data_IF_244146401998
#
_entry.id   IF_244146401998
#
_cell.length_a   1.000
_cell.length_b   1.000
_cell.length_c   1.000
_cell.angle_alpha   90.00
_cell.angle_beta   90.00
_cell.angle_gamma   90.00
#
_symmetry.space_group_name_H-M   'P 1'
#
loop_
_entity.id
_entity.type
_entity.pdbx_description
1 polymer ?
#
# COMPACT_ATOMS: atom_id res chain seq x y z
N UNK A 1 -14.80 -48.17 -3.00
CA UNK A 1 -14.25 -49.53 -2.71
C UNK A 1 -13.30 -49.55 -3.58
N UNK A 2 -11.99 -50.33 -3.77
CA UNK A 2 -10.58 -50.19 -4.17
C UNK A 2 -10.26 -50.00 -5.01
N UNK A 3 -11.03 -50.48 -6.01
CA UNK A 3 -11.40 -49.71 -7.19
C UNK A 3 -12.62 -48.56 -7.51
N UNK A 4 -12.53 -47.13 -8.00
CA UNK A 4 -13.35 -46.72 -8.74
C UNK A 4 -14.82 -46.72 -8.55
N UNK A 5 -15.77 -46.74 -8.31
CA UNK A 5 -16.77 -47.43 -8.56
C UNK A 5 -17.67 -46.86 -9.17
N UNK A 6 -18.24 -46.93 -10.00
CA UNK A 6 -19.67 -45.99 -10.30
C UNK A 6 -20.75 -46.34 -9.88
N UNK A 7 -20.54 -46.49 -8.11
CA UNK A 7 -21.82 -46.64 -6.96
C UNK A 7 -23.01 -45.41 -7.37
N UNK A 8 -23.78 -45.94 -7.32
CA UNK A 8 -25.35 -45.04 -8.13
C UNK A 8 -26.26 -44.92 -6.81
N UNK A 9 -26.99 -44.12 -6.87
CA UNK A 9 -28.56 -44.52 -5.75
C UNK A 9 -29.35 -43.53 -6.84
N UNK A 10 -30.45 -44.18 -7.15
CA UNK A 10 -31.72 -43.63 -8.03
C UNK A 10 -32.66 -43.43 -7.35
N UNK A 11 -33.66 -42.30 -7.23
CA UNK A 11 -35.22 -42.21 -6.80
C UNK A 11 -35.96 -42.17 -7.55
N UNK A 12 -36.87 -42.94 -7.59
CA UNK A 12 -37.72 -43.40 -8.59
C UNK A 12 -38.53 -42.45 -8.71
N UNK A 13 -39.37 -41.89 -7.45
CA UNK A 13 -40.32 -41.40 -7.15
C UNK A 13 -40.22 -39.50 -6.53
N UNK A 14 -38.83 -38.94 -6.87
CA UNK A 14 -38.77 -37.73 -6.72
C UNK A 14 -37.75 -37.26 -7.43
N UNK A 15 -37.95 -35.98 -8.14
CA UNK A 15 -37.13 -35.08 -8.61
C UNK A 15 -36.33 -34.17 -8.43
N UNK A 16 -34.72 -33.88 -9.23
CA UNK A 16 -33.98 -33.24 -8.71
C UNK A 16 -34.23 -32.26 -8.00
N UNK A 17 -35.31 -31.44 -8.67
CA UNK A 17 -35.84 -29.93 -7.82
C UNK A 17 -36.33 -29.86 -6.45
N UNK A 18 -36.94 -31.09 -5.85
CA UNK A 18 -37.72 -31.26 -5.06
C UNK A 18 -37.03 -31.90 -3.87
N UNK A 19 -35.67 -32.32 -3.75
CA UNK A 19 -34.74 -32.64 -2.58
C UNK A 19 -34.02 -31.21 -2.01
N UNK A 20 -33.81 -30.73 -0.94
CA UNK A 20 -32.97 -30.10 -0.45
C UNK A 20 -32.01 -30.79 0.51
N UNK A 21 -30.67 -30.41 -0.13
CA UNK A 21 -29.60 -30.71 0.65
C UNK A 21 -28.97 -29.60 2.15
N UNK A 22 -28.43 -30.74 2.49
CA UNK A 22 -27.56 -29.94 3.81
C UNK A 22 -26.50 -30.42 4.25
N UNK A 23 -25.94 -30.22 5.21
CA UNK A 23 -24.19 -30.83 5.71
C UNK A 23 -23.92 -30.90 7.18
N UNK A 24 -23.30 -32.23 7.61
CA UNK A 24 -22.87 -32.39 9.04
C UNK A 24 -21.81 -32.69 8.95
N UNK A 25 -20.68 -31.97 9.53
CA UNK A 25 -19.53 -31.91 9.06
C UNK A 25 -19.07 -32.45 7.48
N UNK A 26 -19.14 -33.94 7.02
CA UNK A 26 -18.68 -34.22 5.40
C UNK A 26 -19.65 -35.21 5.57
N UNK A 27 -20.37 -35.16 6.40
CA UNK A 27 -21.42 -35.90 5.59
C UNK A 27 -22.81 -35.11 4.90
N UNK A 28 -23.33 -35.53 3.84
CA UNK A 28 -24.65 -34.61 3.30
C UNK A 28 -25.69 -35.52 3.63
N UNK A 29 -26.85 -34.72 4.03
CA UNK A 29 -28.20 -35.07 4.32
C UNK A 29 -29.24 -34.39 3.40
N UNK A 30 -29.85 -35.35 2.19
CA UNK A 30 -30.81 -35.00 1.44
C UNK A 30 -31.78 -35.72 2.46
N UNK A 31 -32.95 -34.19 2.26
CA UNK A 31 -34.17 -34.36 2.74
C UNK A 31 -34.83 -34.03 1.42
N UNK A 32 -36.12 -35.22 1.38
CA UNK A 32 -36.82 -35.55 0.69
C UNK A 32 -38.31 -35.09 0.71
N UNK A 33 -38.97 -34.66 -0.80
CA UNK A 33 -40.48 -33.94 0.04
C UNK A 33 -41.25 -34.80 0.71
N UNK A 34 -41.14 -35.70 1.26
CA UNK A 34 -41.80 -36.67 2.09
C UNK A 34 -41.45 -36.21 3.85
N UNK A 35 -40.09 -35.15 3.91
CA UNK A 35 -39.59 -34.89 5.63
C UNK A 35 -38.53 -35.58 5.62
N UNK A 36 -38.73 -37.34 5.19
CA UNK A 36 -37.63 -38.31 5.41
C UNK A 36 -36.30 -38.05 4.71
N UNK A 37 -34.74 -37.90 5.82
CA UNK A 37 -34.14 -38.28 5.53
C UNK A 37 -33.27 -38.91 5.11
N UNK A 38 -31.90 -38.97 4.10
CA UNK A 38 -30.73 -39.99 3.77
C UNK A 38 -29.44 -39.14 3.97
N UNK A 39 -28.64 -39.79 4.76
CA UNK A 39 -27.47 -39.06 5.34
C UNK A 39 -26.16 -40.30 4.30
N UNK A 40 -26.06 -39.04 4.19
CA UNK A 40 -24.49 -39.69 3.05
C UNK A 40 -23.13 -39.72 3.99
N UNK A 41 -22.68 -40.94 4.74
CA UNK A 41 -21.64 -40.78 5.60
C UNK A 41 -20.08 -40.39 4.90
N UNK A 42 -19.89 -39.44 5.23
CA UNK A 42 -17.94 -38.62 4.67
C UNK A 42 -18.37 -38.59 2.96
N UNK A 43 -19.34 -38.35 2.57
CA UNK A 43 -19.66 -38.09 0.94
C UNK A 43 -18.78 -36.65 0.23
N UNK A 44 -18.40 -35.90 1.19
CA UNK A 44 -17.36 -34.68 1.28
C UNK A 44 -15.67 -35.00 1.55
N UNK A 45 -15.55 -36.13 1.76
CA UNK A 45 -14.56 -36.33 2.30
C UNK A 45 -13.24 -36.14 0.59
N UNK A 46 -12.16 -35.81 0.85
CA UNK A 46 -10.81 -35.92 -0.35
C UNK A 46 -10.82 -37.21 -0.63
N UNK A 47 -11.14 -38.35 0.19
CA UNK A 47 -10.99 -39.84 0.08
C UNK A 47 -12.07 -40.07 -0.95
N UNK A 48 -12.21 -40.06 -1.79
CA UNK A 48 -13.48 -40.30 -2.35
C UNK A 48 -13.55 -41.91 -2.74
N UNK A 49 -13.34 -42.91 -1.87
CA UNK A 49 -13.33 -44.14 -2.32
C UNK A 49 -13.90 -44.84 -1.27
N UNK A 50 -15.20 -44.23 -0.56
CA UNK A 50 -16.54 -44.46 0.09
C UNK A 50 -17.48 -43.68 -0.63
N UNK A 51 -17.02 -42.29 -1.57
CA UNK A 51 -18.41 -41.66 -1.48
C UNK A 51 -18.86 -42.06 -2.98
N UNK A 52 -20.53 -42.43 -3.17
CA UNK A 52 -20.98 -41.87 -4.11
C UNK A 52 -20.80 -41.41 -5.24
N UNK A 53 -20.53 -42.12 -6.33
CA UNK A 53 -20.22 -41.12 -7.95
C UNK A 53 -21.39 -40.64 -8.09
N UNK A 54 -22.71 -41.09 -8.33
CA UNK A 54 -23.65 -40.51 -9.05
C UNK A 54 -25.19 -40.82 -8.46
N UNK A 55 -26.34 -39.66 -8.58
CA UNK A 55 -27.46 -39.78 -7.65
C UNK A 55 -28.24 -39.60 -9.20
N UNK A 56 -29.51 -40.02 -9.25
CA UNK A 56 -30.23 -40.72 -10.58
C UNK A 56 -31.61 -40.37 -9.93
N UNK A 57 -32.70 -38.99 -10.85
CA UNK A 57 -33.69 -39.27 -10.22
C UNK A 57 -34.72 -38.86 -11.14
N UNK A 58 -36.15 -38.75 -10.90
CA UNK A 58 -37.58 -39.37 -11.32
C UNK A 58 -37.72 -38.76 -12.60
N UNK A 59 -37.20 -37.65 -12.50
CA UNK A 59 -37.51 -36.98 -14.04
C UNK A 59 -35.94 -37.02 -14.95
N UNK A 60 -35.11 -37.81 -14.37
CA UNK A 60 -34.32 -38.31 -15.49
C UNK A 60 -32.88 -37.41 -15.29
N UNK A 61 -33.14 -36.45 -14.58
CA UNK A 61 -31.84 -35.89 -14.10
C UNK A 61 -30.64 -36.91 -13.10
N UNK A 62 -29.00 -36.46 -13.94
CA UNK A 62 -28.12 -37.34 -13.06
C UNK A 62 -27.07 -36.19 -12.83
N UNK A 63 -27.06 -36.32 -11.30
CA UNK A 63 -25.86 -35.94 -10.42
C UNK A 63 -24.83 -36.36 -10.59
N UNK A 64 -24.06 -36.00 -10.64
CA UNK A 64 -22.27 -36.21 -10.50
C UNK A 64 -22.10 -35.16 -9.12
N UNK A 65 -20.59 -36.05 -8.41
CA UNK A 65 -20.67 -35.14 -7.28
C UNK A 65 -20.62 -33.62 -7.51
N UNK A 66 -19.72 -33.24 -8.33
CA UNK A 66 -19.92 -31.80 -8.01
C UNK A 66 -20.84 -30.96 -8.71
N UNK A 67 -21.99 -31.64 -9.33
CA UNK A 67 -23.48 -31.00 -9.41
C UNK A 67 -23.96 -31.48 -7.72
N UNK A 68 -24.10 -32.33 -7.09
CA UNK A 68 -24.40 -32.74 -5.85
C UNK A 68 -23.96 -31.41 -5.01
N UNK A 69 -22.70 -31.25 -5.19
CA UNK A 69 -21.57 -30.67 -3.94
C UNK A 69 -22.23 -28.70 -4.80
N UNK A 70 -22.69 -28.31 -5.66
CA UNK A 70 -23.36 -27.00 -6.20
C UNK A 70 -24.61 -27.41 -5.73
N UNK A 71 -25.64 -28.36 -5.70
CA UNK A 71 -26.97 -27.71 -4.89
C UNK A 71 -26.40 -27.66 -3.52
N UNK A 72 -25.72 -28.27 -3.22
CA UNK A 72 -25.81 -28.46 -1.23
C UNK A 72 -24.97 -26.89 -1.22
N UNK A 73 -24.39 -26.00 -1.92
CA UNK A 73 -23.60 -24.86 -2.06
C UNK A 73 -24.77 -23.85 -1.84
N UNK A 74 -25.92 -24.11 -3.00
CA UNK A 74 -27.22 -23.39 -3.09
C UNK A 74 -28.20 -23.78 -1.87
N UNK A 75 -28.14 -24.70 -1.79
CA UNK A 75 -29.32 -24.81 -0.35
C UNK A 75 -28.77 -24.03 0.95
N UNK A 76 -27.47 -24.44 0.80
CA UNK A 76 -26.78 -23.87 2.41
C UNK A 76 -27.00 -22.40 2.26
N UNK A 77 -27.34 -21.32 1.23
CA UNK A 77 -27.37 -20.25 1.33
C UNK A 77 -28.40 -19.51 2.29
N UNK A 78 -29.45 -20.17 2.14
CA UNK A 78 -30.63 -19.99 3.25
C UNK A 78 -30.68 -20.35 4.45
N UNK A 79 -29.43 -20.88 5.03
CA UNK A 79 -28.64 -20.85 6.84
C UNK A 79 -28.25 -19.68 6.90
N UNK A 80 -28.12 -18.61 5.71
CA UNK A 80 -26.86 -17.88 5.86
C UNK A 80 -25.50 -17.85 5.82
N UNK A 81 -25.15 -19.08 5.78
CA UNK A 81 -23.32 -19.71 5.78
C UNK A 81 -23.25 -20.90 4.78
N UNK A 82 -22.41 -21.08 4.03
CA UNK A 82 -22.24 -21.36 2.74
C UNK A 82 -20.66 -21.81 3.35
N UNK A 83 -20.07 -22.95 3.17
CA UNK A 83 -19.29 -24.19 3.46
C UNK A 83 -18.27 -24.45 2.38
N UNK A 84 -17.30 -24.39 1.74
CA UNK A 84 -16.42 -24.98 1.00
C UNK A 84 -16.20 -26.59 1.11
N UNK A 85 -15.11 -27.41 0.65
CA UNK A 85 -14.79 -28.27 0.74
C UNK A 85 -13.10 -27.84 0.28
N UNK A 86 -12.28 -29.07 0.01
CA UNK A 86 -10.78 -29.59 -0.59
C UNK A 86 -11.32 -29.71 -1.92
N UNK A 87 -12.06 -29.09 -2.75
CA UNK A 87 -12.11 -29.00 -4.17
C UNK A 87 -12.45 -27.92 -4.83
N UNK A 88 -12.06 -27.63 -5.80
CA UNK A 88 -12.84 -26.41 -6.74
C UNK A 88 -14.38 -26.45 -6.67
N UNK A 89 -14.84 -25.73 -6.30
CA UNK A 89 -15.95 -25.18 -5.85
C UNK A 89 -16.57 -24.07 -6.78
N UNK A 90 -18.04 -24.42 -7.57
CA UNK A 90 -18.49 -23.32 -8.26
C UNK A 90 -19.66 -22.52 -7.73
N UNK A 91 -19.88 -22.07 -6.81
CA UNK A 91 -20.67 -20.82 -6.34
C UNK A 91 -21.06 -20.49 -7.32
N UNK A 92 -22.68 -19.54 -7.04
CA UNK A 92 -22.94 -19.26 -7.94
C UNK A 92 -24.24 -18.15 -7.01
N UNK A 93 -24.69 -16.67 -7.73
CA UNK A 93 -25.26 -16.22 -6.80
C UNK A 93 -26.40 -15.46 -8.01
N UNK A 94 -27.56 -15.53 -7.67
CA UNK A 94 -28.74 -14.53 -8.84
C UNK A 94 -29.41 -13.53 -7.78
N UNK A 95 -29.80 -12.74 -8.47
CA UNK A 95 -30.42 -11.24 -7.36
C UNK A 95 -31.85 -11.82 -6.71
N UNK A 96 -32.30 -12.23 -5.69
CA UNK A 96 -33.06 -12.97 -4.65
C UNK A 96 -32.83 -14.02 -4.23
N UNK A 97 -31.81 -14.30 -4.18
CA UNK A 97 -30.74 -15.14 -3.39
C UNK A 97 -30.70 -14.99 -2.01
N UNK A 98 -30.73 -14.06 -1.16
CA UNK A 98 -30.45 -13.31 -0.14
C UNK A 98 -28.71 -13.31 0.05
N UNK A 99 -28.86 -12.40 1.05
CA UNK A 99 -27.11 -12.15 2.28
C UNK A 99 -27.00 -13.13 2.47
N UNK A 100 -25.72 -13.98 2.65
CA UNK A 100 -25.03 -14.92 3.04
C UNK A 100 -23.34 -14.90 3.63
N UNK A 101 -22.63 -15.28 3.90
CA UNK A 101 -21.39 -16.06 3.74
C UNK A 101 -20.92 -17.15 3.42
N UNK A 102 -19.49 -16.98 2.66
CA UNK A 102 -18.67 -17.97 2.36
C UNK A 102 -17.80 -18.05 2.84
N UNK A 103 -17.17 -19.43 3.53
CA UNK A 103 -16.33 -20.03 4.05
C UNK A 103 -15.47 -20.87 3.68
N UNK A 104 -14.45 -20.48 2.46
CA UNK A 104 -14.19 -21.57 1.33
C UNK A 104 -12.86 -21.91 1.57
N UNK A 105 -12.47 -22.88 2.68
CA UNK A 105 -11.30 -23.36 3.35
C UNK A 105 -10.61 -24.80 2.24
N UNK A 106 -9.79 -24.25 1.66
CA UNK A 106 -9.03 -25.26 0.44
C UNK A 106 -7.75 -25.02 0.49
N UNK A 107 -6.95 -26.28 1.30
CA UNK A 107 -5.72 -26.45 1.58
C UNK A 107 -4.81 -26.68 0.76
N UNK A 108 -5.52 -27.11 -0.75
CA UNK A 108 -4.91 -27.17 -1.99
C UNK A 108 -4.96 -26.23 -2.83
N UNK A 109 -5.36 -25.21 -2.50
CA UNK A 109 -5.04 -24.25 -3.70
C UNK A 109 -5.92 -24.06 -5.08
N UNK A 110 -7.11 -24.91 -4.74
CA UNK A 110 -8.11 -25.09 -5.91
C UNK A 110 -8.38 -24.16 -6.98
N UNK A 111 -9.29 -24.12 -7.79
CA UNK A 111 -9.63 -22.99 -8.56
C UNK A 111 -10.96 -22.29 -8.61
N UNK A 112 -11.20 -22.23 -7.47
CA UNK A 112 -12.65 -21.92 -6.73
C UNK A 112 -13.14 -20.36 -7.42
N UNK A 113 -14.17 -20.55 -7.94
CA UNK A 113 -15.66 -19.51 -8.86
C UNK A 113 -16.55 -18.80 -7.48
N UNK A 114 -17.28 -17.72 -7.77
CA UNK A 114 -18.16 -17.17 -7.40
C UNK A 114 -18.62 -16.44 -8.36
N UNK A 115 -19.91 -17.13 -8.82
CA UNK A 115 -20.31 -16.88 -10.41
C UNK A 115 -21.82 -16.35 -10.20
N UNK A 116 -21.69 -14.17 -10.34
CA UNK A 116 -22.74 -13.51 -10.40
C UNK A 116 -23.89 -13.92 -11.69
N UNK A 117 -24.63 -14.84 -11.43
CA UNK A 117 -25.42 -15.32 -13.05
C UNK A 117 -26.31 -14.36 -13.60
N UNK A 118 -27.33 -13.18 -13.08
CA UNK A 118 -27.68 -12.11 -13.40
C UNK A 118 -27.29 -10.84 -12.78
N UNK A 119 -26.15 -10.72 -12.35
CA UNK A 119 -25.59 -9.45 -12.01
C UNK A 119 -24.41 -8.78 -12.54
N UNK A 120 -24.02 -7.61 -13.19
CA UNK A 120 -22.56 -7.42 -13.30
C UNK A 120 -22.26 -6.70 -12.64
N UNK A 121 -20.68 -6.36 -12.87
CA UNK A 121 -19.68 -5.69 -11.96
C UNK A 121 -19.85 -4.69 -11.74
N UNK A 122 -20.71 -3.82 -12.03
CA UNK A 122 -21.36 -2.38 -11.88
C UNK A 122 -22.49 -2.72 -10.84
N UNK A 123 -23.13 -3.79 -10.81
CA UNK A 123 -24.47 -3.84 -10.06
C UNK A 123 -23.67 -4.46 -8.42
N UNK A 124 -22.36 -4.36 -7.92
CA UNK A 124 -22.25 -4.59 -6.85
C UNK A 124 -20.88 -3.47 -6.40
N UNK A 125 -20.80 -3.35 -5.33
CA UNK A 125 -20.07 -2.42 -4.40
C UNK A 125 -19.07 -3.28 -3.76
N UNK A 126 -17.97 -3.33 -3.35
CA UNK A 126 -17.11 -4.13 -2.29
C UNK A 126 -16.41 -3.20 -0.71
N UNK A 127 -16.68 -3.87 0.06
CA UNK A 127 -16.68 -3.25 1.26
C UNK A 127 -15.52 -4.42 2.20
N UNK A 128 -14.81 -4.10 3.16
CA UNK A 128 -13.63 -5.19 4.24
C UNK A 128 -14.50 -4.85 5.76
N UNK A 129 -14.58 -5.92 6.02
CA UNK A 129 -14.69 -6.68 7.26
C UNK A 129 -13.53 -7.33 7.97
N UNK A 130 -12.73 -6.77 8.86
CA UNK A 130 -10.94 -7.48 9.46
C UNK A 130 -10.50 -7.70 7.77
N UNK A 131 -10.33 -9.63 7.67
CA UNK A 131 -9.66 -10.28 6.45
C UNK A 131 -11.30 -10.70 4.86
N UNK A 132 -11.80 -10.16 5.64
CA UNK A 132 -13.50 -10.48 5.06
C UNK A 132 -13.52 -9.32 4.11
N UNK A 133 -14.15 -9.97 2.93
CA UNK A 133 -14.60 -8.75 1.29
C UNK A 133 -16.23 -9.58 1.48
N UNK A 134 -16.45 -8.34 1.81
CA UNK A 134 -18.29 -7.87 1.55
C UNK A 134 -18.79 -7.42 0.22
N UNK A 135 -19.08 -8.22 -0.83
CA UNK A 135 -20.19 -7.36 -1.85
C UNK A 135 -21.31 -7.16 -1.47
N UNK A 136 -21.26 -5.93 -1.39
CA UNK A 136 -23.29 -5.32 -1.56
C UNK A 136 -23.73 -5.34 -2.76
N UNK A 137 -24.74 -6.11 -2.93
CA UNK A 137 -25.85 -6.04 -4.61
C UNK A 137 -26.78 -4.81 -4.41
N UNK A 138 -27.16 -4.14 -5.92
CA UNK A 138 -27.96 -3.13 -5.88
C UNK A 138 -29.05 -3.23 -4.93
N UNK A 139 -29.37 -4.31 -4.85
CA UNK A 139 -30.75 -4.75 -4.27
C UNK A 139 -30.47 -4.72 -2.82
N UNK A 140 -29.76 -4.57 -1.99
CA UNK A 140 -29.08 -4.45 -1.09
C UNK A 140 -28.75 -5.87 -0.51
N UNK A 141 -28.36 -7.45 -1.11
CA UNK A 141 -27.74 -8.38 -0.51
C UNK A 141 -26.21 -8.35 -0.54
N UNK A 142 -26.04 -9.28 0.65
CA UNK A 142 -24.57 -9.03 0.78
C UNK A 142 -23.92 -10.34 0.86
N UNK A 143 -22.71 -10.74 0.37
CA UNK A 143 -21.96 -12.05 -0.14
C UNK A 143 -20.68 -11.61 0.34
N UNK A 144 -20.65 -11.91 1.60
CA UNK A 144 -19.35 -11.92 2.67
C UNK A 144 -18.05 -13.26 2.11
N UNK A 145 -17.38 -13.00 1.92
CA UNK A 145 -15.92 -13.97 1.65
C UNK A 145 -15.50 -13.89 2.70
N UNK A 146 -15.23 -14.93 3.59
CA UNK A 146 -14.75 -14.83 5.25
C UNK A 146 -13.27 -15.68 4.87
N UNK A 147 -12.25 -14.32 5.47
CA UNK A 147 -10.87 -14.57 5.38
C UNK A 147 -10.28 -14.72 3.55
N UNK A 148 -10.95 -13.84 2.65
CA UNK A 148 -10.88 -13.41 1.66
C UNK A 148 -9.17 -13.11 1.21
N UNK A 149 -8.98 -12.04 2.18
CA UNK A 149 -7.93 -11.37 2.37
C UNK A 149 -6.69 -11.88 3.24
N UNK A 150 -6.62 -13.30 3.47
CA UNK A 150 -5.34 -14.03 4.26
C UNK A 150 -4.46 -14.26 3.52
N UNK A 151 -3.35 -13.64 3.85
CA UNK A 151 -2.02 -13.85 3.44
C UNK A 151 -1.87 -15.65 2.48
N UNK A 152 -2.38 -16.67 3.41
CA UNK A 152 -2.27 -17.77 3.17
C UNK A 152 -2.86 -17.97 1.80
N UNK A 153 -3.81 -17.34 2.03
CA UNK A 153 -4.70 -18.21 0.23
C UNK A 153 -5.37 -19.29 0.59
N UNK A 154 -5.70 -19.54 2.07
CA UNK A 154 -6.68 -21.17 1.80
C UNK A 154 -7.84 -20.76 1.70
N UNK A 155 -8.35 -19.14 2.09
CA UNK A 155 -9.96 -18.90 2.05
C UNK A 155 -10.40 -18.04 1.10
N UNK A 156 -9.20 -18.22 0.33
CA UNK A 156 -9.78 -17.12 -0.69
C UNK A 156 -10.23 -18.13 -2.11
N UNK A 157 -11.40 -17.27 -2.87
CA UNK A 157 -11.97 -17.63 -3.86
C UNK A 157 -11.23 -16.76 -4.97
N UNK A 158 -10.24 -17.94 -5.77
CA UNK A 158 -9.61 -17.11 -6.87
C UNK A 158 -10.02 -16.42 -8.30
N UNK A 159 -11.43 -16.84 -8.47
CA UNK A 159 -12.40 -16.41 -9.85
C UNK A 159 -13.46 -15.88 -9.52
N UNK A 160 -13.82 -14.34 -9.75
CA UNK A 160 -15.08 -14.17 -9.86
C UNK A 160 -15.91 -13.82 -11.28
N UNK A 161 -16.78 -14.33 -12.12
CA UNK A 161 -17.74 -14.14 -13.11
C UNK A 161 -18.92 -13.29 -12.86
N UNK A 162 -19.01 -12.37 -13.83
CA UNK A 162 -20.83 -11.75 -14.01
C UNK A 162 -21.54 -12.13 -14.83
N UNK A 163 -22.53 -11.75 -15.09
CA UNK A 163 -23.19 -11.66 -16.08
C UNK A 163 -22.75 -11.17 -17.70
N UNK A 164 -22.62 -10.32 -17.88
CA UNK A 164 -21.85 -10.00 -18.93
C UNK A 164 -20.69 -10.55 -19.26
N UNK A 165 -19.94 -11.52 -18.61
CA UNK A 165 -18.88 -12.12 -19.23
C UNK A 165 -17.70 -11.95 -18.70
N UNK A 166 -17.76 -10.67 -17.69
CA UNK A 166 -16.54 -9.84 -16.90
C UNK A 166 -16.39 -10.52 -16.25
N UNK A 167 -14.85 -11.06 -15.69
CA UNK A 167 -14.10 -11.47 -15.04
C UNK A 167 -13.31 -11.00 -14.19
N UNK A 168 -13.11 -11.43 -13.08
CA UNK A 168 -12.01 -10.84 -11.74
C UNK A 168 -11.13 -12.00 -11.51
N UNK A 169 -10.03 -11.74 -11.51
CA UNK A 169 -9.15 -12.83 -10.45
C UNK A 169 -9.42 -11.64 -9.37
N UNK A 170 -8.18 -12.40 -8.12
CA UNK A 170 -7.88 -12.04 -6.91
C UNK A 170 -7.27 -10.42 -6.84
N UNK A 171 -6.55 -10.16 -7.75
CA UNK A 171 -5.99 -8.20 -7.84
C UNK A 171 -6.84 -7.77 -8.21
N UNK A 172 -7.73 -8.21 -9.23
CA UNK A 172 -8.36 -7.07 -9.42
C UNK A 172 -9.95 -7.43 -8.17
N UNK A 173 -9.96 -8.13 -7.45
CA UNK A 173 -10.93 -8.14 -6.62
C UNK A 173 -9.63 -6.75 -5.45
N UNK A 174 -8.84 -6.81 -5.10
CA UNK A 174 -8.19 -5.84 -4.08
C UNK A 174 -8.08 -4.84 -4.69
N UNK A 175 -7.91 -4.56 -6.07
CA UNK A 175 -7.93 -3.38 -6.67
C UNK A 175 -9.26 -2.70 -6.59
N UNK A 176 -10.30 -3.16 -6.71
CA UNK A 176 -11.39 -2.48 -6.96
C UNK A 176 -12.50 -2.34 -5.78
N UNK A 177 -11.82 -3.19 -4.33
CA UNK A 177 -11.84 -3.21 -3.48
C UNK A 177 -11.42 -1.94 -2.73
N UNK A 178 -10.43 -1.45 -3.29
CA UNK A 178 -9.29 -0.24 -2.64
C UNK A 178 -9.59 1.18 -3.67
N UNK A 179 -10.08 0.56 -4.36
CA UNK A 179 -11.06 1.99 -5.62
C UNK A 179 -12.63 2.42 -4.51
N UNK A 180 -13.38 1.52 -4.37
CA UNK A 180 -14.40 1.70 -3.11
C UNK A 180 -14.31 2.01 -1.92
N UNK A 181 -13.44 1.58 -1.05
CA UNK A 181 -12.71 2.39 0.35
C UNK A 181 -12.75 3.76 0.35
N UNK A 182 -12.20 4.36 -1.09
CA UNK A 182 -11.62 5.94 -1.00
C UNK A 182 -12.79 6.43 -0.62
N UNK A 183 -14.22 5.95 -1.06
CA UNK A 183 -15.39 6.79 -0.54
C UNK A 183 -16.07 7.18 0.75
N UNK A 184 -14.61 6.37 1.42
CA UNK A 184 -14.91 6.11 3.10
C UNK A 184 -13.65 6.93 3.77
N UNK A 185 -12.91 7.54 2.60
CA UNK A 185 -11.95 8.24 3.49
C UNK A 185 -10.67 7.61 3.80
N UNK A 186 -10.69 6.36 3.67
CA UNK A 186 -9.47 5.54 4.20
C UNK A 186 -9.54 4.13 3.24
N UNK A 187 -8.01 3.95 3.15
CA UNK A 187 -7.77 2.72 1.94
C UNK A 187 -7.19 1.86 3.00
N UNK A 188 -7.12 0.63 3.07
CA UNK A 188 -6.39 -0.47 3.71
C UNK A 188 -5.76 -1.58 2.77
N UNK A 189 -4.59 -1.58 2.66
CA UNK A 189 -3.76 -2.71 2.48
C UNK A 189 -3.47 -4.21 2.93
N UNK A 190 -3.10 -4.76 2.19
CA UNK A 190 -2.82 -6.05 2.55
C UNK A 190 -1.60 -7.12 2.78
N UNK A 191 -1.51 -8.38 3.11
CA UNK A 191 -0.17 -8.97 2.87
C UNK A 191 0.45 -9.68 1.29
N UNK A 192 0.03 -8.47 0.22
CA UNK A 192 -0.15 -8.82 -0.95
C UNK A 192 0.25 -7.52 -1.74
N UNK A 193 1.23 -7.85 -2.76
CA UNK A 193 1.50 -6.49 -3.82
C UNK A 193 0.46 -5.74 -4.29
N UNK A 194 -0.02 -4.14 -3.79
CA UNK A 194 -0.80 -3.48 -4.13
C UNK A 194 -0.28 -2.06 -5.29
N UNK A 195 -1.28 -2.03 -5.60
CA UNK A 195 -1.43 -0.50 -7.05
C UNK A 195 -2.56 0.12 -6.36
N UNK A 196 -1.85 1.28 -5.56
CA UNK A 196 -3.14 2.10 -5.16
C UNK A 196 -3.51 3.49 -6.41
N UNK A 197 -4.37 3.22 -7.39
CA UNK A 197 -4.53 4.12 -8.18
C UNK A 197 -5.48 4.99 -8.01
N UNK A 198 -4.86 6.39 -7.51
CA UNK A 198 -5.57 7.63 -7.71
C UNK A 198 -5.82 8.43 -8.99
N UNK A 199 -6.93 8.98 -8.75
CA UNK A 199 -7.47 9.68 -9.97
C UNK A 199 -8.25 10.82 -9.49
N UNK A 200 -8.16 11.81 -10.32
CA UNK A 200 -8.81 13.41 -9.78
C UNK A 200 -10.15 13.43 -9.31
N UNK A 201 -10.91 12.40 -9.55
CA UNK A 201 -12.36 11.95 -9.46
C UNK A 201 -12.47 11.27 -7.53
N UNK A 202 -11.52 10.84 -7.45
CA UNK A 202 -11.54 9.83 -6.00
C UNK A 202 -11.63 10.80 -4.70
N UNK A 203 -11.09 12.35 -4.81
CA UNK A 203 -11.09 13.43 -3.83
C UNK A 203 -9.71 12.94 -2.45
N UNK A 204 -9.91 13.09 -1.28
CA UNK A 204 -9.08 13.09 -0.28
C UNK A 204 -9.24 11.72 0.62
N UNK A 205 -8.30 10.92 0.65
CA UNK A 205 -8.20 9.66 1.56
C UNK A 205 -6.69 9.33 2.28
N UNK A 206 -6.80 8.26 3.14
CA UNK A 206 -5.44 8.06 4.09
C UNK A 206 -5.21 6.74 3.22
N UNK A 207 -3.82 6.32 3.21
CA UNK A 207 -3.63 4.70 3.01
C UNK A 207 -2.99 4.17 4.09
N UNK A 208 -3.30 3.35 4.82
CA UNK A 208 -2.69 2.31 5.87
C UNK A 208 -2.03 0.73 4.74
N UNK A 209 -0.69 0.69 5.07
CA UNK A 209 -0.59 -0.58 4.17
C UNK A 209 0.42 -1.36 4.92
N UNK A 210 -0.01 -2.05 5.65
CA UNK A 210 0.50 -3.01 6.89
C UNK A 210 0.92 -4.43 5.99
N UNK A 211 2.15 -4.23 5.37
CA UNK A 211 2.99 -5.43 5.03
C UNK A 211 3.45 -6.19 5.95
N UNK A 212 3.45 -7.34 6.29
CA UNK A 212 4.50 -7.95 7.14
C UNK A 212 5.95 -8.54 6.34
N UNK A 213 5.27 -9.11 4.92
CA UNK A 213 6.38 -9.31 4.12
C UNK A 213 7.59 -8.21 3.15
N UNK A 214 7.20 -7.08 3.15
CA UNK A 214 7.77 -6.05 2.22
C UNK A 214 7.54 -6.07 1.10
N UNK A 215 6.13 -6.50 0.11
CA UNK A 215 6.09 -6.43 -1.19
C UNK A 215 6.55 -5.08 -1.63
N UNK A 216 5.80 -5.18 -2.85
CA UNK A 216 6.62 -3.74 -4.05
C UNK A 216 4.98 -3.17 -3.82
N UNK A 217 4.99 -2.52 -3.10
CA UNK A 217 3.98 -1.39 -3.16
C UNK A 217 3.39 -0.07 -3.97
N UNK A 218 2.73 0.29 -4.45
CA UNK A 218 2.85 1.43 -5.53
C UNK A 218 1.62 2.61 -5.02
N UNK A 219 1.74 3.54 -5.05
CA UNK A 219 0.60 4.60 -5.19
C UNK A 219 1.15 5.35 -6.80
N UNK A 220 -0.26 5.31 -7.66
CA UNK A 220 -0.43 5.61 -9.01
C UNK A 220 -1.01 6.75 -9.07
N UNK A 221 -0.32 7.82 -9.72
CA UNK A 221 -1.63 9.39 -9.82
C UNK A 221 -1.43 8.87 -10.97
N UNK A 222 -2.17 7.76 -12.06
CA UNK A 222 -2.97 8.07 -12.76
C UNK A 222 -3.15 8.93 -14.01
N UNK A 223 -3.77 10.26 -12.99
CA UNK A 223 -4.38 11.28 -13.75
C UNK A 223 -3.94 12.91 -13.67
N UNK A 224 -2.08 12.31 -13.21
CA UNK A 224 -1.45 13.56 -12.23
C UNK A 224 -0.28 13.65 -12.87
N UNK A 225 0.88 14.04 -13.62
CA UNK A 225 1.81 14.57 -13.73
C UNK A 225 2.67 14.83 -12.63
N UNK A 226 3.74 14.50 -12.25
CA UNK A 226 4.75 15.31 -10.81
C UNK A 226 4.88 16.65 -10.79
N UNK A 227 4.86 17.12 -11.86
CA UNK A 227 4.57 18.71 -11.92
C UNK A 227 3.20 19.22 -11.51
N UNK A 228 2.56 18.25 -11.45
CA UNK A 228 0.98 18.89 -10.76
C UNK A 228 0.67 18.02 -9.38
N UNK A 229 1.51 17.71 -9.11
CA UNK A 229 1.25 16.87 -7.32
C UNK A 229 2.59 17.74 -6.69
N UNK A 230 2.05 18.14 -5.43
CA UNK A 230 2.73 18.73 -4.66
C UNK A 230 2.88 17.79 -3.20
N UNK A 231 4.23 17.53 -2.51
CA UNK A 231 4.07 16.55 -1.82
C UNK A 231 5.02 16.98 -0.45
N UNK A 232 4.65 16.86 1.02
CA UNK A 232 5.14 16.90 2.36
C UNK A 232 5.02 15.94 2.75
N UNK A 233 5.74 16.35 4.13
CA UNK A 233 6.02 15.74 5.14
C UNK A 233 5.44 15.92 6.44
N UNK A 234 4.36 15.10 7.06
CA UNK A 234 3.34 15.12 8.05
C UNK A 234 3.74 14.58 9.62
N UNK A 235 4.17 14.68 10.40
CA UNK A 235 5.42 13.89 10.83
C UNK A 235 5.83 12.45 10.35
N UNK A 236 5.21 11.20 10.35
CA UNK A 236 5.66 9.95 10.15
C UNK A 236 5.10 9.67 8.26
N UNK A 237 4.22 10.74 8.32
CA UNK A 237 3.37 10.18 7.16
C UNK A 237 3.46 11.27 5.77
N UNK A 238 3.67 10.74 4.54
CA UNK A 238 3.72 11.32 3.44
C UNK A 238 2.46 11.75 2.75
N UNK A 239 1.87 13.09 2.63
CA UNK A 239 0.93 13.79 2.32
C UNK A 239 1.39 14.45 0.80
N UNK A 240 0.44 13.78 -0.18
CA UNK A 240 0.56 14.01 -1.60
C UNK A 240 -0.83 14.77 -1.88
N UNK A 241 -0.82 16.37 -2.54
CA UNK A 241 -2.12 17.29 -2.84
C UNK A 241 -1.44 17.29 -4.33
N UNK A 242 -3.00 16.93 -5.01
CA UNK A 242 -3.08 17.26 -6.40
C UNK A 242 -3.90 18.51 -6.90
N UNK A 243 -4.05 18.65 -7.63
CA UNK A 243 -4.59 19.90 -8.42
C UNK A 243 -5.75 20.35 -8.27
N UNK A 244 -6.39 21.15 -7.39
CA UNK A 244 -7.60 21.34 -6.83
C UNK A 244 -7.67 21.14 -5.43
N UNK A 245 -6.57 20.58 -4.74
CA UNK A 245 -6.83 20.36 -3.50
C UNK A 245 -6.75 19.00 -2.39
N UNK A 246 -7.06 18.11 -3.37
CA UNK A 246 -7.45 16.79 -3.19
C UNK A 246 -6.05 16.84 -2.44
N UNK A 247 -6.51 15.44 -1.44
CA UNK A 247 -4.60 14.54 -1.21
C UNK A 247 -4.67 13.02 -0.70
N UNK A 248 -3.36 12.54 -1.45
CA UNK A 248 -3.85 11.03 -0.28
C UNK A 248 -2.26 11.18 0.43
N UNK A 249 -2.40 10.43 1.24
CA UNK A 249 -2.06 10.78 2.75
C UNK A 249 -1.24 9.29 3.06
N UNK A 250 -0.37 8.63 2.67
CA UNK A 250 0.40 7.35 3.38
C UNK A 250 0.60 7.49 4.65
N UNK A 251 -0.17 6.70 5.45
CA UNK A 251 0.35 6.71 7.39
C UNK A 251 1.56 6.05 7.24
N UNK A 252 2.27 6.95 8.01
CA UNK A 252 3.97 6.04 8.70
C UNK A 252 4.68 5.53 7.64
N UNK A 253 4.87 6.14 6.18
CA UNK A 253 5.40 6.05 5.40
C UNK A 253 7.10 5.96 5.52
N UNK A 254 7.52 7.05 6.59
CA UNK A 254 8.57 7.52 7.37
C UNK A 254 8.98 6.29 8.76
N UNK A 255 8.20 5.39 9.48
CA UNK A 255 8.56 4.84 10.35
C UNK A 255 10.25 4.40 10.16
N UNK A 256 10.63 3.81 11.38
CA UNK A 256 11.60 3.13 11.14
C UNK A 256 11.52 2.18 10.76
N UNK A 257 10.04 1.38 11.25
CA UNK A 257 9.77 -0.06 10.57
C UNK A 257 8.77 0.56 9.09
N UNK A 258 9.39 0.23 8.36
CA UNK A 258 8.70 0.13 6.71
C UNK A 258 7.79 -1.00 6.51
N UNK A 259 7.34 -1.66 7.42
CA UNK A 259 6.10 -2.52 7.11
C UNK A 259 4.59 -1.74 6.94
N UNK A 260 4.89 -0.67 6.78
CA UNK A 260 3.50 0.92 6.67
C UNK A 260 3.96 1.88 5.45
N UNK A 261 4.61 1.18 4.83
CA UNK A 261 5.51 2.20 3.49
C UNK A 261 4.95 1.75 2.20
N UNK A 262 4.68 2.53 1.54
CA UNK A 262 4.26 1.90 0.12
C UNK A 262 6.18 2.41 -1.09
N UNK A 263 6.22 1.62 -1.31
CA UNK A 263 7.84 0.98 -2.11
C UNK A 263 8.50 2.41 -3.03
N UNK A 264 7.35 2.47 -4.06
CA UNK A 264 7.42 3.65 -4.83
C UNK A 264 6.51 4.65 -5.17
N UNK A 265 5.98 5.42 -5.93
CA UNK A 265 5.26 6.07 -6.59
C UNK A 265 5.20 6.58 -7.87
N UNK A 266 4.34 6.59 -8.56
CA UNK A 266 3.97 6.81 -10.01
C UNK A 266 3.30 7.41 -10.46
N UNK A 267 3.70 8.43 -11.71
CA UNK A 267 3.48 9.64 -11.89
C UNK A 267 2.37 9.37 -13.52
N UNK A 268 2.02 9.96 -14.35
CA UNK A 268 1.41 10.12 -15.22
C UNK A 268 2.24 10.00 -16.51
N UNK A 269 3.38 11.35 -16.54
CA UNK A 269 4.43 11.40 -17.01
C UNK A 269 5.35 10.53 -17.34
N UNK A 270 5.19 9.42 -16.46
CA UNK A 270 6.37 8.28 -16.65
C UNK A 270 7.23 7.89 -15.31
N UNK A 271 7.32 9.27 -14.73
CA UNK A 271 7.91 9.87 -13.17
C UNK A 271 8.07 8.64 -12.61
N UNK A 272 9.01 7.15 -11.41
CA UNK A 272 8.80 6.82 -10.39
C UNK A 272 9.31 7.54 -9.34
N UNK A 273 9.53 7.48 -8.51
CA UNK A 273 10.12 7.98 -7.12
C UNK A 273 10.20 6.66 -6.70
N UNK A 274 11.02 5.94 -6.47
CA UNK A 274 11.71 4.77 -5.00
C UNK A 274 11.49 6.08 -3.96
N UNK A 275 11.79 5.19 -2.89
CA UNK A 275 12.07 5.70 -1.76
C UNK A 275 13.41 6.93 -0.90
N UNK A 276 14.10 6.77 -2.46
CA UNK A 276 15.31 7.57 -2.25
C UNK A 276 14.89 9.50 -2.81
N UNK A 277 14.19 8.51 -3.80
CA UNK A 277 13.41 9.33 -4.58
C UNK A 277 12.14 10.84 -4.19
N UNK A 278 11.40 9.76 -3.62
CA UNK A 278 9.99 10.03 -2.28
C UNK A 278 10.95 11.23 -1.48
N UNK A 279 12.04 10.65 -0.52
CA UNK A 279 12.36 11.19 0.38
C UNK A 279 13.15 12.94 -0.24
N UNK A 280 13.91 12.70 -1.41
CA UNK A 280 14.52 14.10 -1.56
C UNK A 280 13.46 14.60 -2.35
N UNK A 281 12.60 14.31 -3.11
CA UNK A 281 11.25 15.40 -3.49
C UNK A 281 10.11 15.66 -2.85
N UNK A 282 9.77 15.01 -1.64
CA UNK A 282 9.16 15.93 -0.37
C UNK A 282 10.45 17.03 0.15
N UNK A 283 11.55 16.95 0.28
CA UNK A 283 12.62 17.79 0.93
C UNK A 283 12.32 19.01 -0.43
N UNK A 284 12.36 18.85 -1.58
CA UNK A 284 12.23 19.78 -2.78
C UNK A 284 11.25 20.36 -3.01
N UNK A 285 9.82 19.99 -2.53
CA UNK A 285 8.67 20.61 -2.71
C UNK A 285 8.66 21.28 -1.10
N UNK A 286 9.07 21.32 -0.19
CA UNK A 286 8.93 21.33 0.98
C UNK A 286 9.50 23.35 1.21
N UNK A 287 10.75 23.79 0.15
CA UNK A 287 11.21 24.50 -0.13
C UNK A 287 10.41 26.00 -0.12
N UNK A 288 9.39 25.38 -1.05
CA UNK A 288 8.58 26.57 -0.96
C UNK A 288 7.73 27.08 -0.16
N UNK A 289 7.10 26.20 1.23
CA UNK A 289 6.83 26.52 3.06
C UNK A 289 7.99 27.67 2.94
N UNK A 290 8.89 27.87 2.75
CA UNK A 290 10.05 28.25 3.88
C UNK A 290 10.93 27.48 5.10
N UNK A 291 10.03 25.66 4.90
CA UNK A 291 10.68 24.85 5.85
C UNK A 291 10.66 23.86 5.64
N UNK A 292 11.75 23.29 5.74
CA UNK A 292 11.73 21.61 5.15
C UNK A 292 11.84 20.93 6.10
N UNK A 293 11.17 19.81 6.13
CA UNK A 293 11.54 18.82 7.50
C UNK A 293 12.14 17.62 7.10
N UNK A 294 13.14 16.99 7.61
CA UNK A 294 13.72 15.87 7.61
C UNK A 294 13.05 14.54 8.05
N UNK A 295 13.91 13.37 7.83
CA UNK A 295 13.21 12.62 8.39
C UNK A 295 14.75 11.62 9.36
N UNK A 296 13.87 10.32 9.94
CA UNK A 296 14.86 9.80 10.46
C UNK A 296 16.09 8.66 9.45
N UNK A 297 16.03 8.90 8.46
CA UNK A 297 16.62 8.54 7.17
C UNK A 297 17.56 8.95 6.77
N UNK A 298 18.22 8.63 6.05
CA UNK A 298 19.71 9.53 5.25
C UNK A 298 19.38 10.32 4.41
N UNK A 299 18.96 11.91 4.14
CA UNK A 299 18.51 12.96 3.37
C UNK A 299 19.37 13.54 2.63
N UNK A 300 18.92 14.19 0.95
CA UNK A 300 19.94 14.52 0.00
C UNK A 300 19.09 15.96 -0.41
N UNK A 301 19.14 17.08 0.70
CA UNK A 301 19.17 18.09 0.42
C UNK A 301 19.43 18.32 -0.54
N UNK A 302 18.84 19.58 -1.75
CA UNK A 302 19.65 19.69 -3.52
C UNK A 302 19.01 21.08 -3.21
N UNK A 303 20.00 22.37 -2.94
CA UNK A 303 19.82 23.38 -3.48
C UNK A 303 20.06 24.17 -5.11
N UNK A 304 19.20 24.47 -5.54
CA UNK A 304 19.74 25.14 -7.02
C UNK A 304 19.41 26.87 -6.74
N UNK A 305 20.43 27.93 -7.60
CA UNK A 305 20.09 29.26 -7.21
C UNK A 305 18.57 29.51 -7.90
N UNK A 306 17.61 30.48 -6.83
CA UNK A 306 15.92 30.60 -7.21
C UNK A 306 15.31 29.67 -6.89
N UNK A 307 15.63 28.98 -5.87
CA UNK A 307 14.94 27.88 -4.94
C UNK A 307 14.19 28.72 -3.71
N UNK A 308 15.09 29.69 -3.90
CA UNK A 308 14.50 30.69 -2.36
C UNK A 308 14.98 30.44 -1.29
N UNK A 309 15.01 31.22 -0.29
CA UNK A 309 15.84 31.21 1.00
C UNK A 309 14.14 30.16 2.23
N UNK A 310 15.33 28.74 2.87
CA UNK A 310 13.98 28.48 4.09
C UNK A 310 15.01 27.79 4.77
N UNK A 311 14.70 27.09 6.04
CA UNK A 311 15.03 26.57 6.99
C UNK A 311 14.82 24.59 6.38
N UNK A 312 15.47 24.43 7.35
CA UNK A 312 15.87 22.74 7.61
C UNK A 312 16.00 22.30 9.06
N UNK A 313 15.31 21.60 8.98
CA UNK A 313 15.06 20.65 10.14
C UNK A 313 14.87 19.34 10.35
N UNK A 314 15.21 18.34 11.66
CA UNK A 314 15.29 17.16 11.03
C UNK A 314 14.57 16.65 12.64
N UNK A 315 14.16 15.27 12.52
CA UNK A 315 13.94 14.48 14.10
C UNK A 315 15.25 14.05 14.58
N UNK A 316 14.81 13.16 15.72
CA UNK A 316 16.14 12.67 16.28
C UNK A 316 16.76 10.99 15.78
N UNK A 317 17.74 11.49 15.06
CA UNK A 317 19.18 10.66 14.22
C UNK A 317 19.39 9.65 15.37
N UNK A 318 19.01 8.30 15.53
CA UNK A 318 19.94 7.40 16.76
C UNK A 318 20.61 6.51 15.95
N UNK A 319 20.52 6.45 14.43
CA UNK A 319 20.51 5.17 13.68
C UNK A 319 21.84 5.10 12.91
N UNK A 320 22.49 6.53 13.06
CA UNK A 320 24.22 7.08 12.24
C UNK A 320 23.45 7.61 10.97
N UNK A 321 22.45 7.55 10.31
CA UNK A 321 22.03 7.94 9.38
C UNK A 321 22.63 9.49 8.76
N UNK A 322 23.07 10.17 7.52
CA UNK A 322 24.11 11.17 7.69
C UNK A 322 23.46 12.25 6.46
N UNK A 323 22.87 13.24 6.74
CA UNK A 323 22.61 13.93 5.73
C UNK A 323 22.78 15.05 5.27
N UNK A 324 22.89 15.31 4.07
CA UNK A 324 23.12 15.97 3.12
C UNK A 324 23.10 17.10 2.34
N UNK A 325 23.68 18.19 2.16
CA UNK A 325 23.22 19.48 1.71
C UNK A 325 24.01 20.20 0.83
N UNK A 326 23.69 19.74 -0.87
CA UNK A 326 24.41 20.00 -1.94
C UNK A 326 23.64 21.03 -3.26
N UNK A 327 24.81 22.14 -2.81
CA UNK A 327 23.86 23.29 -3.84
C UNK A 327 24.99 22.46 -5.44
N UNK A 328 23.92 22.41 -6.34
CA UNK A 328 23.94 22.02 -7.86
C UNK A 328 24.44 23.12 -8.83
N UNK A 329 24.27 24.58 -8.05
CA UNK A 329 24.91 25.34 -9.35
C UNK A 329 25.45 26.32 -8.48
N UNK A 330 25.59 26.38 -7.22
CA UNK A 330 26.12 27.32 -6.24
C UNK A 330 27.43 27.15 -5.96
N UNK A 331 28.93 27.69 -6.23
CA UNK A 331 29.79 27.53 -5.97
C UNK A 331 30.64 27.73 -4.34
N UNK A 332 31.74 27.23 -3.92
CA UNK A 332 31.94 27.45 -2.40
C UNK A 332 32.36 29.01 -2.32
N UNK A 333 33.09 29.89 -3.15
CA UNK A 333 32.88 31.44 -3.14
C UNK A 333 32.09 31.92 -3.09
N UNK A 334 30.86 31.75 -3.18
CA UNK A 334 29.25 32.08 -3.67
C UNK A 334 28.59 32.10 -2.08
N UNK A 335 28.94 31.05 -1.17
CA UNK A 335 28.38 30.93 -0.22
C UNK A 335 29.10 31.70 1.40
N UNK A 336 28.51 32.02 2.51
CA UNK A 336 28.91 32.38 3.72
C UNK A 336 28.39 31.46 4.36
N UNK A 337 28.62 30.62 5.41
CA UNK A 337 28.59 30.13 6.63
C UNK A 337 28.47 31.10 8.03
N UNK A 338 27.26 31.24 8.91
CA UNK A 338 27.11 31.91 10.14
C UNK A 338 26.39 31.20 10.77
N UNK A 339 27.22 31.24 12.37
CA UNK A 339 26.12 30.40 13.37
C UNK A 339 25.06 31.86 13.87
N UNK A 340 23.56 31.62 13.90
CA UNK A 340 22.55 32.15 14.32
C UNK A 340 21.93 31.56 15.76
N UNK A 341 22.78 31.44 16.75
CA UNK A 341 22.44 31.17 18.32
C UNK A 341 22.99 29.42 17.90
N UNK A 342 22.32 28.57 17.94
CA UNK A 342 22.40 27.18 17.61
C UNK A 342 22.50 26.67 16.17
N UNK A 343 21.65 27.93 15.17
CA UNK A 343 21.66 26.78 13.87
C UNK A 343 22.76 27.23 12.93
N UNK A 344 23.39 26.80 12.17
CA UNK A 344 23.83 27.71 10.61
C UNK A 344 23.04 27.75 9.72
N UNK A 345 23.52 29.32 9.22
CA UNK A 345 22.64 30.20 8.33
C UNK A 345 24.00 30.50 6.84
N UNK A 346 23.68 29.76 5.75
CA UNK A 346 24.39 29.72 4.86
C UNK A 346 24.03 30.46 3.57
N UNK A 347 24.39 32.33 3.70
CA UNK A 347 24.07 32.72 3.08
C UNK A 347 24.84 32.75 1.71
N UNK A 348 24.22 32.99 0.58
CA UNK A 348 24.00 32.93 -1.03
C UNK A 348 24.67 34.22 -2.00
N UNK A 349 25.50 34.30 -2.88
CA UNK A 349 25.56 35.54 -3.33
C UNK A 349 24.70 35.99 -4.27
N UNK A 350 23.72 35.44 -4.36
CA UNK A 350 22.23 36.31 -4.72
C UNK A 350 21.37 36.46 -3.60
N UNK A 351 21.43 36.05 -2.68
CA UNK A 351 20.78 36.89 -1.39
C UNK A 351 19.64 35.92 -0.62
N UNK A 352 20.04 34.82 -1.27
CA UNK A 352 19.15 33.53 -0.83
C UNK A 352 20.06 32.71 0.58
N UNK A 353 18.85 32.32 1.70
CA UNK A 353 19.62 31.89 2.57
C UNK A 353 18.51 30.23 3.25
N UNK A 354 20.04 29.44 3.38
CA UNK A 354 19.61 28.48 4.04
C UNK A 354 19.80 28.17 5.36
N UNK A 355 18.92 28.14 6.51
CA UNK A 355 19.31 27.67 7.75
C UNK A 355 18.78 26.59 8.55
N UNK A 356 19.85 26.19 8.84
CA UNK A 356 20.02 24.28 9.41
C UNK A 356 19.75 24.95 10.88
N UNK A 357 18.61 24.21 11.15
CA UNK A 357 18.29 24.45 12.81
C UNK A 357 18.81 23.69 13.95
N UNK A 358 19.84 24.32 14.91
CA UNK A 358 20.21 22.90 15.65
C UNK A 358 21.48 22.86 15.64
N UNK A 359 22.21 23.08 14.37
CA UNK A 359 23.47 22.36 13.45
C UNK A 359 24.46 22.26 14.99
N UNK A 360 24.01 23.67 15.71
CA UNK A 360 25.75 23.40 16.69
C UNK A 360 24.92 23.43 17.93
N UNK A 361 23.88 22.75 17.83
CA UNK A 361 23.58 22.43 19.42
C UNK A 361 24.55 21.52 20.42
N UNK A 362 24.59 21.70 21.08
CA UNK A 362 25.44 20.67 22.33
C UNK A 362 25.42 19.23 22.20
N UNK A 363 23.72 19.23 22.51
CA UNK A 363 23.47 17.34 21.94
C UNK A 363 22.62 17.54 20.95
N UNK A 364 22.93 17.94 19.27
CA UNK A 364 22.14 17.66 18.54
C UNK A 364 20.81 16.66 18.42
N UNK A 365 19.52 17.03 18.15
CA UNK A 365 18.59 15.84 17.47
C UNK A 365 18.73 15.68 16.43
N UNK A 366 19.38 16.21 15.55
CA UNK A 366 19.88 15.87 14.00
C UNK A 366 20.85 17.00 13.78
N UNK A 367 21.68 16.52 12.41
CA UNK A 367 22.94 17.51 11.81
C UNK A 367 22.52 17.65 10.60
N UNK A 368 23.22 18.15 9.26
CA UNK A 368 23.39 17.85 8.40
C UNK A 368 25.17 18.43 8.36
N UNK A 369 26.06 17.20 8.48
CA UNK A 369 27.12 17.15 8.43
C UNK A 369 27.94 17.30 7.52
N UNK A 370 27.78 17.01 6.41
CA UNK A 370 27.96 17.12 4.52
C UNK A 370 27.37 18.21 4.06
N UNK A 371 28.22 19.17 3.65
CA UNK A 371 27.54 20.07 2.57
C UNK A 371 28.77 20.36 1.39
N UNK A 372 28.19 20.26 0.06
CA UNK A 372 29.06 19.67 -1.03
C UNK A 372 28.47 20.96 -1.97
N UNK A 373 29.21 22.03 -2.41
CA UNK A 373 29.07 22.53 -3.80
C UNK A 373 29.85 22.54 -4.79
N UNK A 374 28.76 23.10 -6.01
CA UNK A 374 29.20 22.70 -7.44
C UNK A 374 30.59 22.88 -8.54
N UNK A 375 31.46 23.35 -7.39
CA UNK A 375 32.59 23.05 -7.84
C UNK A 375 33.73 21.61 -6.86
N UNK A 376 33.06 21.21 -6.19
CA UNK A 376 33.30 19.90 -5.94
C UNK A 376 33.94 20.28 -4.35
N UNK A 377 33.84 21.30 -4.27
CA UNK A 377 34.08 21.18 -2.63
C UNK A 377 33.22 20.68 -1.37
N UNK A 378 33.60 19.79 -0.96
CA UNK A 378 33.02 19.13 0.44
C UNK A 378 33.62 19.34 1.74
N UNK A 379 32.40 19.59 2.30
CA UNK A 379 32.35 19.82 3.95
C UNK A 379 32.06 18.80 4.83
N UNK A 380 32.88 17.92 4.96
CA UNK A 380 32.31 16.61 5.54
C UNK A 380 31.31 16.91 6.93
N UNK A 381 31.97 17.70 8.00
CA UNK A 381 31.35 17.86 9.02
C UNK A 381 31.53 19.55 8.97
N UNK A 382 30.07 20.03 8.84
CA UNK A 382 29.77 21.82 8.98
C UNK A 382 29.93 21.83 10.58
N UNK A 383 30.20 21.14 11.40
CA UNK A 383 30.63 21.45 12.71
C UNK A 383 31.96 21.44 13.30
N UNK A 384 32.94 21.27 12.33
CA UNK A 384 34.40 21.67 12.19
C UNK A 384 34.67 22.96 11.58
N UNK A 385 33.57 23.77 11.08
CA UNK A 385 33.98 25.26 10.87
C UNK A 385 33.60 25.59 12.45
N UNK A 386 34.58 26.23 13.09
CA UNK A 386 35.29 27.12 14.12
C UNK A 386 34.57 28.15 13.75
N UNK A 387 33.83 29.03 14.65
CA UNK A 387 32.66 30.38 14.18
C UNK A 387 33.60 31.36 14.13
N UNK A 388 34.29 31.84 14.55
CA UNK A 388 34.70 33.50 14.45
C UNK A 388 34.33 35.02 14.86
N UNK A 389 34.47 35.12 16.42
CA UNK A 389 33.51 36.11 16.66
C UNK A 389 33.47 37.83 16.28
N UNK A 390 32.09 38.23 15.27
CA UNK A 390 31.92 39.05 15.02
C UNK A 390 33.60 40.32 14.73
N UNK A 391 34.33 40.22 13.41
CA UNK A 391 35.02 40.34 13.33
C UNK A 391 36.70 40.24 11.94
N UNK A 392 35.82 39.91 10.90
CA UNK A 392 36.49 39.50 9.75
C UNK A 392 37.76 39.84 10.16
N UNK A 393 38.72 39.04 9.27
CA UNK A 393 40.24 38.41 9.00
C UNK A 393 40.62 38.83 7.31
N UNK A 394 41.52 40.12 6.96
CA UNK A 394 42.12 40.00 5.57
C UNK A 394 43.64 39.93 5.38
N UNK A 395 43.67 38.67 5.01
CA UNK A 395 45.14 38.91 4.12
C UNK A 395 46.07 39.64 3.15
N UNK A 396 47.10 39.59 2.85
CA UNK A 396 47.84 40.31 1.86
C UNK A 396 48.07 39.91 0.59
N UNK A 397 49.12 40.77 -0.03
CA UNK A 397 49.25 39.96 -1.66
C UNK A 397 50.58 38.60 -1.45
N UNK A 398 50.53 38.11 -0.44
CA UNK A 398 52.00 37.55 -0.26
C UNK A 398 50.91 36.23 0.50
N UNK A 399 51.84 34.95 0.70
CA UNK A 399 51.41 33.69 1.41
C UNK A 399 51.62 33.69 2.76
N UNK A 400 49.65 33.98 2.92
CA UNK A 400 49.82 34.29 4.60
C UNK A 400 49.21 32.54 4.80
N UNK A 401 49.41 32.72 6.21
CA UNK A 401 48.67 31.76 7.15
C UNK A 401 47.38 32.48 7.84
N UNK A 402 46.32 32.22 7.54
CA UNK A 402 45.45 32.84 8.15
C UNK A 402 43.86 32.03 8.62
N UNK A 403 44.02 32.00 10.14
CA UNK A 403 44.01 31.26 11.24
C UNK A 403 42.66 32.61 11.64
N UNK A 404 41.29 31.58 11.78
CA UNK A 404 40.14 32.53 12.73
C UNK A 404 40.55 32.43 14.14
N UNK A 405 39.18 32.21 14.59
CA UNK A 405 39.10 32.49 15.98
C UNK A 405 37.23 31.76 16.57
N UNK A 406 36.21 32.57 17.54
CA UNK A 406 35.07 31.38 17.58
C UNK A 406 34.14 32.29 17.91
N UNK A 407 33.02 33.07 16.78
CA UNK A 407 31.94 33.45 16.57
C UNK A 407 31.07 33.29 15.64
N UNK A 408 31.59 34.14 14.33
CA UNK A 408 31.09 34.17 13.18
C UNK A 408 32.19 35.02 11.84
N UNK A 409 33.54 34.28 11.42
CA UNK A 409 34.29 35.11 10.72
C UNK A 409 33.80 35.43 9.19
N UNK A 410 34.78 36.52 8.16
CA UNK A 410 35.40 36.44 7.13
C UNK A 410 36.44 36.42 6.70
N UNK A 411 36.70 35.28 6.36
CA UNK A 411 38.52 34.95 6.49
C UNK A 411 38.80 35.43 4.45
N UNK A 412 39.43 36.19 3.77
CA UNK A 412 40.02 36.85 2.46
C UNK A 412 41.40 36.62 2.25
N UNK A 413 41.97 35.87 1.81
CA UNK A 413 43.25 34.82 1.70
C UNK A 413 43.72 36.22 0.38
N UNK A 414 43.02 37.00 -0.22
CA UNK A 414 43.52 37.74 -1.38
C UNK A 414 44.31 36.82 -2.11
N UNK A 415 45.76 37.46 -2.76
CA UNK A 415 46.60 36.46 -3.83
C UNK A 415 48.00 36.06 -3.08
N UNK A 416 47.60 34.57 -3.22
CA UNK A 416 49.01 33.78 -2.51
C UNK A 416 48.80 32.38 -2.96
N UNK A 417 49.06 32.07 -1.83
CA UNK A 417 49.11 30.18 -1.84
C UNK A 417 48.70 30.07 -0.22
N UNK A 418 47.27 30.40 -0.10
CA UNK A 418 47.49 30.63 1.39
C UNK A 418 46.83 29.53 2.48
N UNK A 419 47.08 29.16 3.45
CA UNK A 419 46.54 28.23 4.35
C UNK A 419 46.28 28.59 5.67
#
# INVERSE_FOLDING_TARGET
DYNRGNDKVTFTDVNATDVVLSRIHNDVIFTLPSGETITLIHQLNTDTRNSLESFEFADGEIWNQAQMRNRLMHDMKATGEVIGTENDEFYTHAAGDGSYSITDYDYHRGADRLTFSDLNETDVTLSRDGNSVVFETSGGEQITLNSQLDGDSRRSIETFEFANGTTWDQADLRSRLMDDMKAGGAVIGTEFDERYVHRAADGSYTITDYDYHRGDDVLVFADHARSQVSAKRDGANAVFTVAGGATVTILGQFNTDLRNSVESIEFDDGTIWDFNALLNGIAHDMKATGSVVGSVWSETFRHTLGDGSYSITGPQNLSGHADRLIFTDATSDQAIVTQDGNNAVISLSNGETITLIGQFAENPAWTVPTVEFADGVIFNDLRELEPVDDGAIEGGDATDVVSGSGGSDILRGLAGNDV
#
